data_IF_809223262181
#
_entry.id   IF_809223262181
#
_cell.length_a   1.000
_cell.length_b   1.000
_cell.length_c   1.000
_cell.angle_alpha   90.00
_cell.angle_beta   90.00
_cell.angle_gamma   90.00
#
_symmetry.space_group_name_H-M   'P 1'
#
loop_
_entity.id
_entity.type
_entity.pdbx_description
1 polymer ?
#
# COMPACT_ATOMS: atom_id res chain seq x y z
N UNK A 1 -23.44 -40.93 -30.56
CA UNK A 1 -22.99 -39.77 -29.57
C UNK A 1 -21.85 -39.92 -29.09
N UNK A 2 -21.12 -39.58 -29.45
CA UNK A 2 -19.55 -39.13 -28.53
C UNK A 2 -19.50 -38.12 -27.76
N UNK A 3 -20.29 -37.79 -26.48
CA UNK A 3 -20.35 -36.84 -25.52
C UNK A 3 -18.82 -36.45 -25.18
N UNK A 4 -18.10 -36.00 -25.71
CA UNK A 4 -16.84 -35.70 -24.86
C UNK A 4 -16.41 -34.16 -24.97
N UNK A 5 -16.23 -33.37 -23.88
CA UNK A 5 -15.42 -32.41 -23.79
C UNK A 5 -13.79 -33.13 -24.15
N UNK A 6 -13.25 -32.91 -25.92
CA UNK A 6 -12.75 -32.47 -26.28
C UNK A 6 -11.18 -31.68 -26.46
N UNK A 7 -10.75 -31.83 -25.88
CA UNK A 7 -9.42 -30.12 -25.81
C UNK A 7 -9.30 -30.46 -27.60
N UNK A 8 -10.08 -29.09 -28.12
CA UNK A 8 -9.33 -28.95 -29.63
C UNK A 8 -8.43 -28.13 -29.58
N UNK A 9 -6.92 -28.67 -29.74
CA UNK A 9 -6.02 -27.84 -30.01
C UNK A 9 -6.02 -27.64 -31.21
N UNK A 10 -7.05 -26.65 -31.83
CA UNK A 10 -6.35 -25.48 -32.40
C UNK A 10 -7.25 -24.55 -32.96
N UNK A 11 -6.77 -23.48 -32.30
CA UNK A 11 -7.26 -21.90 -32.45
C UNK A 11 -8.92 -21.86 -32.40
N UNK A 12 -8.50 -21.38 -31.38
CA UNK A 12 -9.78 -20.10 -30.58
C UNK A 12 -11.00 -20.81 -29.37
N UNK A 13 -10.52 -20.15 -28.31
CA UNK A 13 -11.44 -20.06 -27.27
C UNK A 13 -11.65 -21.17 -25.89
N UNK A 14 -11.55 -21.00 -24.62
CA UNK A 14 -12.05 -21.51 -23.92
C UNK A 14 -11.11 -22.52 -22.83
N UNK A 15 -11.11 -23.01 -21.82
CA UNK A 15 -10.71 -23.92 -21.13
C UNK A 15 -12.42 -24.70 -20.77
N UNK A 16 -12.18 -25.87 -21.30
CA UNK A 16 -13.68 -25.91 -20.11
C UNK A 16 -13.79 -27.12 -19.17
N UNK A 17 -14.61 -27.04 -18.01
CA UNK A 17 -14.52 -27.56 -17.13
C UNK A 17 -15.95 -28.80 -17.12
N UNK A 18 -16.08 -29.79 -16.40
CA UNK A 18 -16.94 -30.93 -16.70
C UNK A 18 -18.42 -30.71 -16.46
N UNK A 19 -19.78 -30.59 -17.39
CA UNK A 19 -20.83 -31.22 -17.49
C UNK A 19 -20.74 -33.20 -17.77
N UNK A 20 -21.33 -33.78 -16.91
CA UNK A 20 -21.53 -35.09 -17.46
C UNK A 20 -23.10 -34.87 -17.38
N UNK A 21 -23.57 -35.10 -18.57
CA UNK A 21 -24.28 -35.43 -18.86
C UNK A 21 -25.21 -36.96 -19.23
N UNK A 22 -26.26 -37.17 -18.43
CA UNK A 22 -27.11 -38.22 -17.91
C UNK A 22 -27.90 -38.67 -18.77
N UNK A 23 -27.54 -39.24 -20.41
CA UNK A 23 -28.73 -39.67 -21.37
C UNK A 23 -29.41 -41.10 -20.69
N UNK A 24 -31.40 -40.37 -20.77
CA UNK A 24 -32.24 -41.48 -21.07
C UNK A 24 -31.98 -42.44 -22.22
N UNK A 25 -31.51 -43.70 -21.97
CA UNK A 25 -31.73 -44.27 -23.30
C UNK A 25 -32.51 -43.85 -24.36
N UNK A 26 -32.40 -43.07 -25.05
CA UNK A 26 -32.81 -42.73 -26.70
C UNK A 26 -32.64 -43.88 -27.44
N UNK A 27 -33.48 -44.60 -27.54
CA UNK A 27 -33.33 -45.78 -28.49
C UNK A 27 -33.66 -45.81 -29.79
N UNK A 28 -32.34 -45.17 -30.45
CA UNK A 28 -32.31 -45.42 -31.93
C UNK A 28 -32.46 -46.42 -32.75
N UNK A 29 -33.73 -47.24 -32.35
CA UNK A 29 -34.15 -48.69 -33.07
C UNK A 29 -33.46 -48.62 -34.39
N UNK A 30 -32.81 -49.93 -34.28
CA UNK A 30 -31.98 -50.22 -35.59
C UNK A 30 -32.52 -50.68 -36.82
N UNK A 31 -34.08 -50.30 -36.64
CA UNK A 31 -34.75 -50.66 -37.97
C UNK A 31 -35.06 -49.72 -39.06
N UNK A 32 -35.09 -48.41 -38.59
CA UNK A 32 -34.93 -47.31 -39.89
C UNK A 32 -36.85 -46.99 -39.87
N UNK A 33 -37.50 -46.75 -38.82
CA UNK A 33 -38.40 -46.19 -39.00
C UNK A 33 -38.64 -44.72 -38.23
N UNK A 34 -38.22 -43.68 -39.36
CA UNK A 34 -37.25 -42.38 -39.43
C UNK A 34 -38.76 -41.53 -38.84
N UNK A 35 -40.04 -42.31 -37.87
CA UNK A 35 -40.53 -41.46 -37.70
C UNK A 35 -41.07 -40.28 -36.01
N UNK A 36 -39.77 -40.69 -35.29
CA UNK A 36 -39.53 -40.14 -34.15
C UNK A 36 -38.48 -39.19 -33.90
N UNK A 37 -39.00 -37.76 -33.66
CA UNK A 37 -37.92 -37.06 -32.69
C UNK A 37 -37.82 -37.49 -31.70
N UNK A 38 -36.91 -36.87 -30.92
CA UNK A 38 -36.54 -36.66 -29.59
C UNK A 38 -35.74 -35.64 -28.73
N UNK A 39 -35.95 -35.89 -27.79
CA UNK A 39 -35.41 -34.20 -26.87
C UNK A 39 -34.15 -35.14 -25.99
N UNK A 40 -33.10 -34.05 -25.65
CA UNK A 40 -32.02 -34.16 -25.28
C UNK A 40 -31.96 -33.24 -24.06
N UNK A 41 -31.85 -33.39 -22.45
CA UNK A 41 -32.10 -32.98 -21.71
C UNK A 41 -31.10 -32.60 -20.76
N UNK A 42 -30.15 -31.67 -20.72
CA UNK A 42 -29.07 -31.18 -19.80
C UNK A 42 -29.95 -30.37 -18.54
N UNK A 43 -30.09 -31.57 -17.20
CA UNK A 43 -30.29 -30.92 -16.14
C UNK A 43 -29.08 -30.55 -15.64
N UNK A 44 -28.68 -29.61 -14.19
CA UNK A 44 -27.59 -29.36 -13.95
C UNK A 44 -28.17 -28.92 -12.12
N UNK A 45 -27.17 -30.00 -11.73
CA UNK A 45 -27.24 -30.17 -9.94
C UNK A 45 -26.32 -28.88 -8.88
N UNK A 46 -26.50 -27.73 -8.97
CA UNK A 46 -25.95 -27.03 -8.03
C UNK A 46 -26.22 -25.54 -7.94
N UNK A 47 -25.91 -24.89 -9.25
CA UNK A 47 -25.95 -23.77 -9.94
C UNK A 47 -26.63 -23.10 -10.58
N UNK A 48 -26.87 -21.47 -10.97
CA UNK A 48 -27.67 -21.48 -11.75
C UNK A 48 -26.56 -21.27 -13.24
N UNK A 49 -26.32 -21.32 -14.14
CA UNK A 49 -25.71 -21.40 -15.62
C UNK A 49 -26.11 -20.50 -16.72
N UNK A 50 -25.44 -19.58 -17.07
CA UNK A 50 -25.76 -18.83 -18.35
C UNK A 50 -25.34 -19.61 -20.25
N UNK A 51 -26.35 -19.93 -20.58
CA UNK A 51 -25.60 -20.73 -22.02
C UNK A 51 -25.67 -20.11 -23.35
N UNK A 52 -24.87 -19.78 -23.55
CA UNK A 52 -24.02 -18.95 -24.22
C UNK A 52 -23.17 -19.63 -25.66
N UNK A 53 -23.46 -20.64 -26.27
CA UNK A 53 -22.84 -21.24 -27.23
C UNK A 53 -23.41 -22.19 -28.44
N UNK A 54 -22.55 -22.76 -29.24
CA UNK A 54 -22.78 -23.02 -30.82
C UNK A 54 -23.41 -24.27 -30.84
N UNK A 55 -24.36 -24.60 -31.63
CA UNK A 55 -24.62 -26.40 -31.30
C UNK A 55 -24.45 -26.72 -32.82
N UNK A 56 -23.70 -27.08 -33.32
CA UNK A 56 -23.22 -27.84 -34.56
C UNK A 56 -23.95 -29.02 -34.99
N UNK A 57 -24.71 -28.80 -35.63
CA UNK A 57 -25.02 -29.96 -36.44
C UNK A 57 -25.21 -30.52 -37.91
N UNK A 58 -24.80 -31.67 -37.45
CA UNK A 58 -24.01 -32.73 -38.45
C UNK A 58 -25.17 -33.36 -38.99
N UNK A 59 -25.97 -33.23 -40.30
CA UNK A 59 -27.57 -33.57 -40.28
C UNK A 59 -27.34 -34.28 -41.91
N UNK A 60 -27.66 -35.68 -42.07
CA UNK A 60 -27.71 -35.92 -43.79
C UNK A 60 -29.00 -35.32 -44.25
N UNK A 61 -29.88 -34.60 -43.86
CA UNK A 61 -30.89 -34.06 -44.38
C UNK A 61 -31.21 -32.52 -44.02
N UNK A 62 -31.94 -32.16 -45.22
CA UNK A 62 -32.16 -30.57 -44.99
C UNK A 62 -33.65 -30.40 -44.35
N UNK A 63 -33.39 -28.63 -43.70
CA UNK A 63 -34.71 -28.48 -43.35
C UNK A 63 -34.88 -28.92 -41.57
N UNK A 64 -33.87 -29.22 -40.85
CA UNK A 64 -34.61 -29.55 -39.40
C UNK A 64 -34.68 -28.24 -38.35
N UNK A 65 -35.81 -28.32 -37.59
CA UNK A 65 -36.23 -27.32 -36.94
C UNK A 65 -35.58 -27.71 -35.43
N UNK A 66 -35.14 -27.17 -34.50
CA UNK A 66 -34.45 -27.11 -32.94
C UNK A 66 -35.31 -26.12 -32.27
N UNK A 67 -35.59 -26.39 -31.02
CA UNK A 67 -35.62 -25.75 -30.56
C UNK A 67 -35.58 -26.09 -29.08
N UNK A 68 -35.04 -24.98 -28.37
CA UNK A 68 -34.55 -24.54 -27.34
C UNK A 68 -35.64 -24.31 -25.94
N UNK A 69 -36.12 -24.95 -25.08
CA UNK A 69 -36.19 -24.70 -23.81
C UNK A 69 -35.29 -24.83 -22.79
N UNK A 70 -35.56 -23.10 -22.20
CA UNK A 70 -34.72 -23.72 -20.80
C UNK A 70 -35.81 -23.38 -19.77
N UNK A 71 -35.88 -23.63 -19.04
CA UNK A 71 -36.65 -23.95 -17.56
C UNK A 71 -38.23 -23.80 -18.09
N UNK A 72 -38.58 -24.96 -18.51
CA UNK A 72 -39.48 -25.25 -19.26
C UNK A 72 -39.89 -23.78 -20.06
N UNK A 73 -39.35 -22.74 -20.59
CA UNK A 73 -39.62 -21.82 -21.26
C UNK A 73 -38.77 -21.64 -22.60
N UNK A 74 -39.94 -21.94 -23.89
CA UNK A 74 -38.99 -21.88 -25.25
C UNK A 74 -37.86 -20.50 -25.29
N UNK A 75 -36.85 -20.44 -25.89
CA UNK A 75 -36.22 -19.47 -25.71
C UNK A 75 -35.49 -19.32 -26.71
N UNK A 76 -35.53 -20.18 -27.84
CA UNK A 76 -35.08 -19.86 -29.20
C UNK A 76 -35.41 -21.05 -30.33
N UNK A 77 -35.53 -20.69 -31.19
CA UNK A 77 -35.67 -21.53 -32.47
C UNK A 77 -34.80 -21.64 -33.88
N UNK A 78 -34.37 -22.96 -33.76
CA UNK A 78 -33.17 -22.62 -35.09
C UNK A 78 -33.65 -23.68 -35.99
N UNK A 79 -32.83 -23.15 -37.45
CA UNK A 79 -33.44 -23.75 -38.64
C UNK A 79 -32.11 -24.45 -39.11
N UNK A 80 -31.69 -25.83 -39.03
CA UNK A 80 -30.35 -26.52 -39.52
C UNK A 80 -30.38 -26.46 -40.82
N UNK A 81 -29.45 -26.04 -41.84
CA UNK A 81 -29.24 -26.40 -43.10
C UNK A 81 -28.25 -27.27 -43.48
N UNK A 82 -28.88 -28.62 -43.32
CA UNK A 82 -27.28 -29.53 -43.95
C UNK A 82 -25.99 -29.90 -42.96
N UNK A 83 -24.99 -30.58 -43.61
CA UNK A 83 -23.59 -30.79 -42.34
C UNK A 83 -23.08 -29.75 -42.50
N UNK A 84 -22.73 -29.69 -40.99
CA UNK A 84 -21.45 -28.83 -40.83
C UNK A 84 -22.38 -27.52 -40.10
N UNK A 85 -23.82 -27.41 -39.87
CA UNK A 85 -24.51 -25.98 -39.56
C UNK A 85 -24.28 -25.67 -38.08
N UNK A 86 -23.67 -24.66 -37.88
CA UNK A 86 -23.70 -23.84 -36.89
C UNK A 86 -25.08 -23.21 -36.39
N UNK A 87 -25.67 -23.27 -35.14
CA UNK A 87 -26.84 -22.73 -34.35
C UNK A 87 -25.72 -21.88 -33.12
N UNK A 88 -26.33 -20.50 -33.01
CA UNK A 88 -26.01 -19.33 -31.50
C UNK A 88 -27.15 -19.41 -31.12
N UNK A 89 -27.16 -20.14 -29.71
CA UNK A 89 -28.86 -19.87 -28.95
C UNK A 89 -27.55 -18.80 -28.03
N UNK A 90 -27.60 -18.12 -27.38
CA UNK A 90 -27.56 -17.43 -26.02
C UNK A 90 -29.06 -17.10 -24.99
N UNK A 91 -28.55 -17.49 -24.00
CA UNK A 91 -29.86 -17.24 -23.17
C UNK A 91 -28.78 -16.29 -21.77
N UNK A 92 -29.30 -15.11 -22.21
CA UNK A 92 -29.23 -13.77 -21.25
C UNK A 92 -29.67 -14.24 -19.38
N UNK A 93 -29.63 -15.46 -19.35
CA UNK A 93 -30.77 -15.55 -17.96
C UNK A 93 -30.11 -16.01 -17.34
N UNK A 94 -29.22 -16.07 -15.83
CA UNK A 94 -28.44 -16.67 -15.15
C UNK A 94 -29.31 -17.17 -14.28
N UNK A 95 -30.61 -18.11 -14.14
CA UNK A 95 -31.33 -18.52 -13.65
C UNK A 95 -31.73 -19.88 -14.32
N UNK A 96 -31.00 -20.43 -15.47
CA UNK A 96 -30.38 -21.30 -16.04
C UNK A 96 -30.24 -22.88 -15.32
N UNK A 97 -31.64 -23.88 -14.91
CA UNK A 97 -31.35 -25.04 -14.41
C UNK A 97 -31.35 -26.34 -14.96
N UNK A 98 -32.59 -26.19 -16.01
CA UNK A 98 -32.87 -27.18 -17.33
C UNK A 98 -32.37 -26.55 -18.35
N UNK A 99 -32.46 -27.16 -19.47
CA UNK A 99 -32.22 -26.73 -21.08
C UNK A 99 -32.46 -28.20 -21.67
N UNK A 100 -33.23 -27.85 -22.63
CA UNK A 100 -33.89 -28.90 -23.16
C UNK A 100 -34.19 -28.65 -24.85
N UNK A 101 -33.25 -29.42 -25.52
CA UNK A 101 -33.35 -29.58 -26.84
C UNK A 101 -34.26 -30.34 -27.43
N UNK A 102 -35.18 -30.15 -28.36
CA UNK A 102 -36.22 -30.82 -28.68
C UNK A 102 -35.89 -31.13 -30.31
N UNK A 103 -35.64 -31.99 -30.96
CA UNK A 103 -35.44 -32.54 -32.36
C UNK A 103 -37.10 -32.89 -33.15
N UNK A 104 -36.85 -32.51 -34.21
CA UNK A 104 -38.47 -32.84 -34.94
C UNK A 104 -37.86 -33.49 -36.24
N UNK A 105 -38.00 -35.02 -36.36
CA UNK A 105 -37.84 -35.55 -37.76
C UNK A 105 -36.36 -36.64 -37.90
N UNK A 106 -36.07 -37.00 -38.52
CA UNK A 106 -35.26 -38.47 -38.55
C UNK A 106 -33.96 -37.75 -38.82
N UNK A 107 -32.67 -38.77 -38.61
CA UNK A 107 -31.19 -38.69 -38.70
C UNK A 107 -30.29 -38.12 -37.18
N UNK A 108 -29.30 -38.63 -36.91
CA UNK A 108 -28.59 -38.87 -35.98
C UNK A 108 -27.52 -37.33 -35.81
N UNK A 109 -27.35 -36.93 -34.47
CA UNK A 109 -26.95 -36.04 -34.15
C UNK A 109 -25.57 -36.61 -33.84
N UNK A 110 -24.47 -36.19 -34.17
CA UNK A 110 -23.23 -36.54 -34.17
C UNK A 110 -22.41 -35.99 -32.97
N UNK A 111 -22.65 -34.79 -32.42
CA UNK A 111 -22.28 -34.37 -31.54
C UNK A 111 -22.53 -32.81 -30.86
N UNK A 112 -22.45 -32.49 -29.52
CA UNK A 112 -23.23 -31.38 -28.80
C UNK A 112 -22.25 -31.06 -27.68
N UNK A 113 -21.58 -29.64 -28.21
CA UNK A 113 -21.02 -29.40 -27.03
C UNK A 113 -21.43 -27.96 -26.48
N UNK A 114 -21.61 -28.10 -25.43
CA UNK A 114 -22.20 -26.94 -24.44
C UNK A 114 -21.27 -26.48 -23.45
N UNK A 115 -20.77 -25.14 -23.44
CA UNK A 115 -19.68 -24.53 -22.74
C UNK A 115 -20.15 -23.51 -22.02
N UNK A 116 -20.08 -23.50 -20.61
CA UNK A 116 -20.07 -22.75 -19.22
C UNK A 116 -19.23 -21.53 -19.83
N UNK A 117 -19.23 -20.43 -19.86
CA UNK A 117 -18.69 -18.93 -19.57
C UNK A 117 -18.39 -19.29 -17.95
N UNK A 118 -16.84 -19.59 -17.94
CA UNK A 118 -16.34 -19.64 -16.39
C UNK A 118 -16.71 -18.31 -15.84
N UNK A 119 -17.05 -18.31 -14.58
CA UNK A 119 -17.27 -16.47 -13.65
C UNK A 119 -16.04 -16.07 -13.70
N UNK A 120 -16.16 -14.52 -13.97
CA UNK A 120 -15.07 -14.01 -13.90
C UNK A 120 -14.67 -13.71 -12.52
N UNK A 121 -13.75 -13.76 -11.90
CA UNK A 121 -12.59 -13.80 -10.65
C UNK A 121 -11.52 -12.64 -10.90
N UNK A 122 -12.43 -11.58 -10.72
CA UNK A 122 -11.11 -10.36 -10.51
C UNK A 122 -10.76 -10.18 -9.02
N UNK A 123 -9.91 -9.95 -9.17
CA UNK A 123 -8.67 -9.92 -7.80
C UNK A 123 -7.85 -9.03 -8.38
N UNK A 124 -7.96 -7.79 -6.80
CA UNK A 124 -6.23 -7.14 -6.25
C UNK A 124 -6.24 -6.74 -5.57
N UNK A 125 -4.61 -6.62 -5.73
CA UNK A 125 -4.55 -6.59 -3.68
C UNK A 125 -2.91 -5.36 -4.36
N UNK A 126 -2.77 -4.65 -2.75
CA UNK A 126 -1.77 -3.45 -2.63
C UNK A 126 -0.47 -3.64 -1.61
N UNK A 127 0.33 -3.78 -2.01
CA UNK A 127 1.40 -3.62 -0.55
C UNK A 127 2.16 -2.48 -0.91
N UNK A 128 2.20 -1.99 0.61
CA UNK A 128 2.72 -0.46 0.14
C UNK A 128 3.82 -0.71 0.92
N UNK A 129 5.07 -0.36 0.83
CA UNK A 129 7.07 0.07 1.26
C UNK A 129 6.74 1.52 1.91
N UNK A 130 7.43 1.39 3.23
CA UNK A 130 8.20 2.84 3.31
C UNK A 130 10.02 2.45 3.18
N UNK A 131 10.66 3.09 2.58
CA UNK A 131 12.24 3.17 1.74
C UNK A 131 11.94 1.39 1.67
N UNK A 132 11.72 0.57 1.22
CA UNK A 132 11.72 -0.58 0.79
C UNK A 132 11.29 -1.48 1.94
N UNK A 133 10.63 -1.36 3.08
CA UNK A 133 10.29 -1.79 4.11
C UNK A 133 8.73 -2.04 4.06
N UNK A 134 8.01 -3.25 4.54
CA UNK A 134 6.81 -3.50 4.35
C UNK A 134 6.38 -2.44 5.83
N UNK A 135 6.55 -2.55 7.04
CA UNK A 135 6.18 -2.18 8.35
C UNK A 135 5.10 -1.96 8.11
N UNK A 136 3.76 -3.12 8.48
CA UNK A 136 2.89 -3.05 8.24
C UNK A 136 2.08 -2.63 9.82
N UNK A 137 2.57 -3.05 11.05
CA UNK A 137 2.96 -2.57 12.11
C UNK A 137 3.93 -2.01 13.12
N UNK A 138 3.44 -0.91 13.57
CA UNK A 138 3.64 0.04 14.33
C UNK A 138 5.21 -0.68 15.23
N UNK A 139 5.11 -1.96 15.83
CA UNK A 139 5.86 -2.48 16.47
C UNK A 139 6.98 -3.34 15.40
N UNK A 140 6.89 -3.80 13.88
CA UNK A 140 7.42 -4.40 13.65
C UNK A 140 8.72 -4.33 13.36
N UNK A 141 9.75 -5.48 13.01
CA UNK A 141 11.05 -6.00 12.75
C UNK A 141 11.74 -4.96 12.20
N UNK A 142 10.79 -4.57 10.66
CA UNK A 142 11.21 -3.91 9.93
C UNK A 142 10.98 -2.09 10.03
N UNK A 143 10.12 -1.89 10.94
CA UNK A 143 9.91 -0.60 10.94
C UNK A 143 11.13 0.25 10.80
N UNK A 144 11.18 1.14 9.95
CA UNK A 144 12.49 1.95 9.46
C UNK A 144 12.73 3.33 10.48
N UNK A 145 14.40 3.41 10.39
CA UNK A 145 14.77 4.82 11.60
C UNK A 145 14.52 5.58 10.80
N UNK A 146 13.78 6.85 10.52
CA UNK A 146 14.55 7.87 9.41
C UNK A 146 14.02 8.90 10.09
N UNK A 147 15.28 9.30 10.47
CA UNK A 147 15.06 11.24 11.03
C UNK A 147 15.02 12.36 10.43
N UNK A 148 14.21 13.31 10.85
CA UNK A 148 13.55 14.12 10.52
C UNK A 148 13.81 15.00 9.37
N UNK A 149 13.35 15.27 8.51
CA UNK A 149 13.70 15.83 7.15
C UNK A 149 14.39 14.97 6.29
N UNK A 150 15.04 13.69 6.88
CA UNK A 150 15.59 12.62 5.47
C UNK A 150 14.28 12.58 4.77
N UNK A 151 14.81 12.06 3.55
CA UNK A 151 14.17 11.82 2.64
C UNK A 151 13.30 10.61 2.66
N UNK A 152 11.59 9.90 2.47
CA UNK A 152 11.30 8.83 2.49
C UNK A 152 10.91 8.50 0.90
N UNK A 153 10.91 7.35 0.70
CA UNK A 153 9.91 6.99 -0.43
C UNK A 153 8.90 5.75 -0.18
N UNK A 154 8.06 6.22 -0.94
CA UNK A 154 6.55 5.06 -0.69
C UNK A 154 6.93 4.33 -1.82
N UNK A 155 6.58 2.91 -1.53
CA UNK A 155 6.29 2.29 -2.94
C UNK A 155 5.34 1.43 -2.60
N UNK A 156 3.99 1.31 -3.76
CA UNK A 156 2.81 0.88 -3.51
C UNK A 156 3.20 -0.53 -5.10
N UNK A 157 2.98 -1.86 -4.35
CA UNK A 157 2.94 -2.75 -5.13
C UNK A 157 1.40 -3.37 -5.59
N UNK A 158 0.73 -2.42 -6.33
CA UNK A 158 -0.69 -3.38 -7.06
C UNK A 158 -0.13 -4.44 -7.81
N UNK A 159 -1.33 -5.90 -7.65
CA UNK A 159 -1.06 -6.96 -7.97
C UNK A 159 -2.46 -7.36 -8.65
N UNK A 160 -2.79 -7.73 -9.36
CA UNK A 160 -4.04 -8.39 -10.05
C UNK A 160 -3.54 -9.98 -9.59
N UNK A 161 -4.78 -10.78 -8.77
CA UNK A 161 -4.69 -11.59 -7.77
C UNK A 161 -5.53 -12.38 -8.52
N UNK A 162 -6.91 -11.84 -9.42
CA UNK A 162 -7.63 -12.74 -10.41
C UNK A 162 -7.26 -13.16 -11.79
N UNK A 163 -8.23 -12.95 -12.42
CA UNK A 163 -8.29 -13.70 -13.79
C UNK A 163 -8.89 -12.86 -15.01
N UNK A 164 -9.01 -11.78 -14.29
CA UNK A 164 -9.97 -10.16 -14.97
C UNK A 164 -8.47 -9.85 -15.44
N UNK A 165 -8.22 -8.80 -16.62
CA UNK A 165 -6.93 -7.84 -16.46
C UNK A 165 -7.48 -6.69 -16.50
N UNK A 166 -7.07 -5.32 -15.76
CA UNK A 166 -7.26 -4.27 -15.66
C UNK A 166 -6.26 -3.30 -16.72
N UNK A 167 -6.89 -2.25 -17.33
CA UNK A 167 -6.44 -1.22 -18.01
C UNK A 167 -5.59 -0.47 -16.72
N UNK A 168 -4.70 0.91 -17.56
CA UNK A 168 -4.65 1.70 -16.46
C UNK A 168 -5.19 2.69 -15.92
N UNK A 169 -6.35 3.18 -16.90
CA UNK A 169 -7.20 3.75 -16.39
C UNK A 169 -8.04 3.05 -15.33
N UNK A 170 -8.28 2.15 -15.39
CA UNK A 170 -9.30 1.19 -14.32
C UNK A 170 -8.77 1.28 -12.93
N UNK A 171 -7.59 1.71 -13.08
CA UNK A 171 -7.06 1.99 -11.79
C UNK A 171 -6.93 3.36 -11.23
N UNK A 172 -7.67 3.29 -9.29
CA UNK A 172 -6.97 4.36 -8.88
C UNK A 172 -6.37 3.83 -7.75
N UNK A 173 -4.93 4.56 -7.74
CA UNK A 173 -4.62 4.27 -6.34
C UNK A 173 -3.99 5.47 -5.56
N UNK A 174 -4.16 5.52 -4.85
CA UNK A 174 -3.93 6.69 -3.59
C UNK A 174 -3.37 6.01 -1.86
N UNK A 175 -3.36 7.57 -1.74
CA UNK A 175 -2.64 7.61 -0.21
C UNK A 175 -3.39 8.61 0.88
N UNK A 176 -3.65 8.19 2.07
CA UNK A 176 -4.69 9.01 3.01
C UNK A 176 -3.43 10.19 3.49
N UNK A 177 -1.85 10.58 3.26
CA UNK A 177 -1.06 11.47 3.77
C UNK A 177 -0.49 12.50 2.71
N UNK A 178 -1.79 12.09 1.31
CA UNK A 178 -1.75 13.84 0.34
C UNK A 178 -0.57 13.51 -0.55
N UNK A 179 0.48 12.12 -0.67
CA UNK A 179 1.18 12.33 -1.66
C UNK A 179 0.17 11.62 -2.78
N UNK A 180 0.42 11.55 -4.07
CA UNK A 180 0.46 11.30 -5.09
C UNK A 180 1.01 9.91 -5.78
N UNK A 181 0.97 8.60 -5.54
CA UNK A 181 1.68 7.68 -5.98
C UNK A 181 1.43 7.70 -7.75
N UNK A 182 2.67 7.84 -8.33
CA UNK A 182 2.56 7.53 -9.58
C UNK A 182 3.16 6.19 -9.78
N UNK A 183 2.58 5.62 -10.99
CA UNK A 183 3.24 4.58 -11.93
C UNK A 183 4.43 4.55 -12.58
N UNK A 184 5.16 3.77 -11.88
CA UNK A 184 6.71 3.41 -12.63
C UNK A 184 6.35 2.79 -13.81
N UNK A 185 6.24 2.89 -15.19
CA UNK A 185 5.81 2.25 -16.76
C UNK A 185 7.09 1.40 -16.58
N UNK A 186 8.32 1.22 -16.21
CA UNK A 186 9.12 0.10 -16.45
C UNK A 186 8.48 -1.06 -15.61
N UNK A 187 7.86 -1.48 -14.54
CA UNK A 187 7.14 -2.27 -13.69
C UNK A 187 6.16 -3.06 -14.69
N UNK A 188 5.52 -2.44 -15.70
CA UNK A 188 4.76 -3.25 -16.68
C UNK A 188 4.94 -3.98 -17.59
N UNK A 189 4.89 -5.53 -17.51
CA UNK A 189 5.54 -6.40 -17.88
C UNK A 189 4.63 -7.02 -19.17
N UNK A 190 5.72 -6.30 -20.30
CA UNK A 190 4.35 -6.24 -21.72
C UNK A 190 4.49 -5.01 -22.61
N UNK A 191 4.18 -3.79 -21.58
CA UNK A 191 4.57 -2.12 -22.00
C UNK A 191 3.11 -2.07 -22.79
N UNK A 192 2.22 -2.61 -22.45
CA UNK A 192 0.83 -2.32 -23.13
C UNK A 192 -0.24 -2.02 -22.40
N UNK A 193 0.34 -1.34 -20.87
CA UNK A 193 -0.82 -0.90 -19.78
C UNK A 193 -2.12 -1.69 -19.45
N UNK A 194 -1.71 -2.61 -19.23
CA UNK A 194 -2.57 -3.94 -18.72
C UNK A 194 -1.97 -4.31 -17.60
N UNK A 195 -2.38 -4.55 -16.53
CA UNK A 195 -2.08 -5.16 -15.78
C UNK A 195 -2.79 -6.44 -15.64
N UNK A 196 -1.84 -7.90 -16.25
CA UNK A 196 -2.43 -8.93 -16.71
C UNK A 196 -2.41 -9.94 -15.09
N UNK A 197 -3.15 -10.64 -15.25
CA UNK A 197 -3.05 -11.84 -14.06
C UNK A 197 -1.54 -12.23 -13.67
N UNK A 198 -1.52 -12.07 -12.80
CA UNK A 198 -0.66 -12.44 -11.82
C UNK A 198 0.53 -11.15 -11.92
N UNK A 199 0.23 -10.01 -12.70
CA UNK A 199 1.36 -9.09 -13.22
C UNK A 199 1.17 -7.83 -11.85
N UNK A 200 2.56 -7.65 -11.52
CA UNK A 200 2.40 -6.56 -10.32
C UNK A 200 3.02 -5.34 -11.10
N UNK A 201 2.33 -4.14 -10.82
CA UNK A 201 2.52 -3.01 -10.75
C UNK A 201 3.48 -2.07 -10.02
N UNK A 202 4.22 -1.04 -9.94
CA UNK A 202 5.13 -0.42 -9.35
C UNK A 202 4.46 1.38 -9.48
N UNK A 203 3.90 1.45 -8.33
CA UNK A 203 3.51 3.33 -8.20
C UNK A 203 4.73 3.57 -6.98
N UNK A 204 5.11 5.06 -7.13
CA UNK A 204 6.20 5.42 -6.22
C UNK A 204 5.76 6.89 -5.80
N UNK A 205 6.04 7.40 -4.73
CA UNK A 205 6.05 8.58 -4.24
C UNK A 205 7.28 8.91 -3.20
N UNK A 206 7.47 10.25 -3.21
CA UNK A 206 8.43 10.68 -2.42
C UNK A 206 8.17 12.17 -1.82
N UNK A 207 8.92 12.31 -0.39
CA UNK A 207 8.73 13.36 0.81
C UNK A 207 9.49 13.26 1.56
N UNK A 208 9.31 14.60 2.83
CA UNK A 208 10.12 14.04 4.14
C UNK A 208 9.94 13.41 4.79
N UNK A 209 10.21 12.51 5.89
CA UNK A 209 10.01 12.52 6.90
C UNK A 209 9.61 13.86 8.51
N UNK A 210 8.53 13.67 8.83
CA UNK A 210 7.98 14.57 9.72
C UNK A 210 8.93 14.30 11.41
N UNK A 211 9.22 15.35 12.05
CA UNK A 211 9.69 15.38 13.12
C UNK A 211 7.92 14.63 14.64
N UNK A 212 7.93 13.26 14.57
CA UNK A 212 6.58 12.87 15.26
C UNK A 212 6.45 12.85 16.03
N UNK A 213 7.55 13.90 17.38
CA UNK A 213 6.80 14.11 18.96
C UNK A 213 6.30 15.25 18.81
N UNK A 214 6.05 16.30 17.34
CA UNK A 214 5.18 17.14 17.26
C UNK A 214 4.01 16.85 16.45
N UNK A 215 3.89 16.01 15.60
CA UNK A 215 2.90 15.55 14.82
C UNK A 215 1.73 14.51 15.60
N UNK A 216 1.10 14.58 16.69
CA UNK A 216 0.13 13.36 16.88
C UNK A 216 -0.78 13.12 16.11
N UNK A 217 -1.32 13.83 15.67
CA UNK A 217 -2.89 13.62 14.60
C UNK A 217 -2.07 12.36 13.25
N UNK A 218 -1.06 12.24 13.51
CA UNK A 218 -0.20 11.34 11.84
C UNK A 218 0.39 10.34 12.67
N UNK A 219 0.47 9.82 13.96
CA UNK A 219 1.06 8.69 14.34
C UNK A 219 0.10 7.95 15.36
N UNK A 220 0.76 6.68 16.01
CA UNK A 220 0.51 5.72 16.93
C UNK A 220 1.32 5.57 17.54
N UNK A 221 1.63 4.69 19.25
CA UNK A 221 2.03 4.60 19.62
C UNK A 221 3.26 2.98 19.37
N UNK A 222 4.34 3.44 18.88
CA UNK A 222 5.20 2.11 18.26
C UNK A 222 6.47 2.02 19.00
N UNK A 223 7.24 1.50 17.84
CA UNK A 223 8.82 1.44 17.92
C UNK A 223 9.16 0.83 18.78
N UNK A 224 8.69 -0.15 19.14
CA UNK A 224 9.22 -1.17 20.65
C UNK A 224 9.34 -0.62 21.57
N UNK A 225 9.55 1.00 21.87
CA UNK A 225 9.38 1.95 23.04
C UNK A 225 8.17 2.67 23.58
N UNK A 226 7.16 2.83 22.85
CA UNK A 226 6.13 3.37 23.02
C UNK A 226 6.27 5.12 22.42
N UNK A 227 7.29 5.29 22.07
CA UNK A 227 7.18 7.06 21.19
C UNK A 227 6.46 6.67 19.64
N UNK A 228 6.40 8.03 19.38
CA UNK A 228 5.21 8.38 18.00
C UNK A 228 5.95 7.63 17.03
N UNK A 229 4.70 6.83 16.06
CA UNK A 229 5.22 6.11 14.96
C UNK A 229 4.17 6.48 13.85
N UNK A 230 5.02 7.18 12.92
CA UNK A 230 4.37 7.35 11.94
C UNK A 230 3.47 6.37 11.04
N UNK A 231 2.41 6.24 11.21
CA UNK A 231 1.56 5.40 10.09
C UNK A 231 0.83 6.16 9.04
N UNK A 232 1.16 5.50 7.20
CA UNK A 232 0.55 5.91 6.51
C UNK A 232 -0.18 4.50 5.20
N UNK A 233 -1.36 4.98 5.04
CA UNK A 233 -2.17 3.79 4.29
C UNK A 233 -2.28 4.73 2.47
N UNK A 234 -2.17 3.15 2.06
CA UNK A 234 -1.69 2.83 0.34
C UNK A 234 -3.58 2.61 0.04
N UNK A 235 -3.81 2.73 -0.84
CA UNK A 235 -5.34 2.26 -1.41
C UNK A 235 -5.28 1.74 -3.13
N UNK A 236 -5.72 1.49 -3.37
CA UNK A 236 -5.97 0.91 -4.72
C UNK A 236 -7.55 0.53 -4.65
N UNK A 237 -8.05 1.10 -5.99
CA UNK A 237 -9.48 0.89 -5.89
C UNK A 237 -9.59 0.57 -7.46
N UNK A 238 -10.78 -0.27 -8.54
CA UNK A 238 -10.78 -0.75 -9.59
C UNK A 238 -12.27 -0.63 -10.02
N UNK A 239 -12.09 -0.38 -11.52
CA UNK A 239 -13.29 -0.21 -12.24
C UNK A 239 -13.57 -1.38 -13.58
N UNK A 240 -14.63 -1.62 -13.94
CA UNK A 240 -15.93 -1.50 -13.43
C UNK A 240 -16.41 -2.50 -11.40
N UNK A 241 -15.06 -3.29 -11.56
CA UNK A 241 -15.64 -4.23 -10.74
C UNK A 241 -15.74 -3.82 -9.35
N UNK A 242 -15.30 -2.35 -8.77
CA UNK A 242 -15.49 -1.31 -7.47
C UNK A 242 -14.89 -2.23 -6.36
N UNK A 243 -13.16 -3.57 -6.49
CA UNK A 243 -12.65 -4.18 -5.88
C UNK A 243 -11.70 -2.68 -4.99
N UNK A 244 -11.62 -2.89 -4.01
CA UNK A 244 -10.58 -2.31 -2.94
C UNK A 244 -9.58 -2.72 -2.03
N UNK A 245 -8.80 -2.44 -2.32
CA UNK A 245 -7.88 -3.02 -1.06
C UNK A 245 -6.78 -1.72 -0.70
N UNK A 246 -6.45 -1.97 0.79
CA UNK A 246 -5.65 -1.33 1.62
C UNK A 246 -4.48 -1.69 2.41
N UNK A 247 -2.99 -0.87 2.56
CA UNK A 247 -2.02 -1.59 2.90
C UNK A 247 -1.68 -0.33 3.63
N UNK A 248 -1.49 -0.45 5.33
CA UNK A 248 -0.36 -0.23 5.68
C UNK A 248 1.23 -0.21 6.02
N UNK A 249 2.12 1.46 6.13
CA UNK A 249 3.63 1.17 5.95
C UNK A 249 4.11 1.86 7.22
N UNK A 250 5.00 2.10 8.30
CA UNK A 250 4.90 2.51 9.27
C UNK A 250 6.50 3.15 9.00
N UNK A 251 6.98 4.28 9.81
CA UNK A 251 8.49 4.52 9.59
C UNK A 251 8.42 5.16 11.36
N UNK A 252 9.88 5.31 12.19
CA UNK A 252 9.96 6.00 13.15
C UNK A 252 11.02 6.74 12.79
N UNK A 253 10.86 8.03 13.76
CA UNK A 253 12.21 8.61 14.04
C UNK A 253 12.74 7.77 14.90
N UNK A 254 14.18 7.94 14.67
CA UNK A 254 15.20 7.64 15.83
C UNK A 254 15.17 7.70 16.95
N UNK A 255 15.23 7.16 17.88
CA UNK A 255 14.73 7.50 19.77
C UNK A 255 16.05 8.95 19.55
N UNK A 256 14.75 9.92 20.05
CA UNK A 256 15.71 11.21 20.21
C UNK A 256 16.39 11.10 21.82
N UNK A 257 17.66 11.63 21.80
CA UNK A 257 18.58 11.46 23.03
C UNK A 257 19.88 10.67 22.68
N UNK A 258 20.62 10.42 23.19
CA UNK A 258 21.09 9.55 23.82
C UNK A 258 23.16 10.42 23.25
N UNK A 259 23.03 11.91 22.90
CA UNK A 259 23.81 12.44 22.24
C UNK A 259 23.92 14.32 23.43
N UNK A 260 24.78 14.48 23.36
CA UNK A 260 25.01 15.86 24.34
C UNK A 260 26.53 15.98 24.51
N UNK A 261 26.80 17.35 23.64
CA UNK A 261 27.83 18.29 24.04
C UNK A 261 27.77 19.09 25.48
N UNK A 262 28.87 18.94 26.44
CA UNK A 262 28.88 19.65 27.70
C UNK A 262 29.24 20.92 27.03
N UNK A 263 28.76 22.11 28.47
CA UNK A 263 29.33 23.22 28.47
C UNK A 263 30.66 23.64 28.42
N UNK A 264 31.66 22.51 28.44
CA UNK A 264 32.90 22.30 28.01
C UNK A 264 33.29 22.82 26.57
N UNK A 265 32.57 21.98 25.60
CA UNK A 265 32.64 21.65 24.33
C UNK A 265 32.03 23.37 24.37
N UNK A 266 30.77 23.73 24.09
CA UNK A 266 30.39 24.89 23.51
C UNK A 266 31.23 25.71 23.38
N UNK A 267 32.00 26.17 25.06
CA UNK A 267 32.49 27.36 25.28
C UNK A 267 34.22 27.99 24.88
N UNK A 268 34.48 26.73 23.32
CA UNK A 268 35.72 27.06 23.48
C UNK A 268 35.96 27.15 21.88
N UNK A 269 36.80 27.97 21.65
CA UNK A 269 36.37 28.92 20.62
C UNK A 269 36.57 28.10 18.90
N UNK A 270 37.27 27.15 19.41
CA UNK A 270 37.79 26.32 17.51
C UNK A 270 36.34 25.56 17.86
N UNK A 271 35.27 25.14 18.22
CA UNK A 271 33.79 24.94 18.27
C UNK A 271 32.78 25.92 17.30
N UNK A 272 32.72 27.28 17.80
CA UNK A 272 32.08 28.11 17.61
C UNK A 272 31.80 28.18 16.07
N UNK A 273 32.31 27.23 15.43
CA UNK A 273 31.41 26.97 14.35
C UNK A 273 30.48 25.80 14.05
N UNK A 274 30.65 25.49 15.40
CA UNK A 274 28.73 24.45 15.63
C UNK A 274 27.75 24.94 16.04
N UNK A 275 27.79 26.41 16.34
CA UNK A 275 26.76 27.14 16.69
C UNK A 275 25.92 27.50 15.98
N UNK A 276 26.56 27.16 14.74
CA UNK A 276 25.72 27.24 13.33
C UNK A 276 24.67 28.59 13.56
N UNK A 277 25.52 30.02 12.84
CA UNK A 277 25.17 31.01 12.66
C UNK A 277 24.32 31.10 11.52
N UNK A 278 22.78 30.66 11.30
CA UNK A 278 22.11 31.38 12.09
C UNK A 278 21.33 29.33 12.90
N UNK A 279 20.75 29.45 13.82
CA UNK A 279 20.40 30.78 14.77
C UNK A 279 21.27 31.45 15.91
N UNK A 280 22.21 31.05 16.32
CA UNK A 280 22.76 31.17 17.59
C UNK A 280 24.25 32.09 17.51
N UNK A 281 24.43 32.78 18.14
CA UNK A 281 25.99 33.65 18.07
C UNK A 281 26.45 33.44 19.49
N UNK A 282 28.04 33.43 19.48
CA UNK A 282 28.51 33.65 21.07
C UNK A 282 27.84 34.87 21.59
N UNK A 283 27.77 35.74 20.74
CA UNK A 283 27.60 36.97 21.58
C UNK A 283 26.28 37.67 21.90
N UNK A 284 25.29 37.10 21.58
CA UNK A 284 24.18 37.16 21.65
C UNK A 284 23.75 36.91 23.03
N UNK A 285 22.81 38.67 23.57
CA UNK A 285 22.76 37.97 24.79
C UNK A 285 22.03 37.47 25.34
N UNK A 286 22.08 36.71 26.82
CA UNK A 286 21.47 35.66 26.95
C UNK A 286 20.00 36.01 27.26
N UNK A 287 19.53 37.49 27.24
CA UNK A 287 18.17 38.00 27.87
C UNK A 287 17.39 38.39 26.52
N UNK A 288 18.31 37.83 25.41
CA UNK A 288 17.81 38.06 23.82
C UNK A 288 16.59 36.78 23.73
N UNK A 289 16.91 35.82 24.78
CA UNK A 289 16.16 34.57 24.47
C UNK A 289 15.33 33.99 25.85
N UNK A 290 15.84 34.59 27.34
CA UNK A 290 15.66 33.88 28.60
C UNK A 290 15.42 35.10 28.79
N UNK A 291 14.51 34.62 30.00
CA UNK A 291 14.37 35.97 30.90
C UNK A 291 15.16 36.57 31.72
N UNK A 292 15.78 37.47 31.98
CA UNK A 292 17.04 38.38 32.47
C UNK A 292 17.42 37.83 33.61
N UNK A 293 18.13 36.72 33.81
CA UNK A 293 18.80 36.41 34.96
C UNK A 293 20.26 36.88 35.16
N UNK A 294 20.92 36.98 33.93
CA UNK A 294 22.47 37.35 33.68
C UNK A 294 22.50 38.97 32.99
N UNK A 295 22.31 40.10 34.03
CA UNK A 295 22.14 41.24 33.07
C UNK A 295 23.39 41.15 32.22
N UNK A 296 23.31 41.40 31.10
CA UNK A 296 24.14 42.44 30.05
C UNK A 296 25.12 41.12 29.96
N UNK A 297 25.13 39.51 30.35
CA UNK A 297 25.86 39.10 29.80
C UNK A 297 25.74 38.08 28.33
N UNK A 298 26.43 37.91 27.63
CA UNK A 298 26.03 36.86 26.58
C UNK A 298 25.95 35.45 26.98
N UNK A 299 26.01 34.95 25.81
CA UNK A 299 25.60 33.52 25.64
C UNK A 299 26.90 32.31 26.16
N UNK A 300 27.98 33.05 25.70
CA UNK A 300 28.94 32.64 26.11
C UNK A 300 29.93 33.04 27.37
N UNK A 301 29.48 33.77 27.49
CA UNK A 301 30.18 34.35 28.96
C UNK A 301 29.12 33.85 30.49
N UNK A 302 27.97 33.77 29.71
CA UNK A 302 27.18 32.63 30.70
C UNK A 302 27.56 31.39 30.62
N UNK A 303 27.63 30.70 29.25
CA UNK A 303 28.50 29.58 29.75
C UNK A 303 29.81 29.63 30.37
N UNK A 304 30.73 30.70 30.48
CA UNK A 304 31.86 30.63 31.16
C UNK A 304 31.76 30.61 32.43
N UNK A 305 30.90 30.92 33.41
CA UNK A 305 30.81 31.18 34.28
C UNK A 305 31.27 30.06 35.30
N UNK A 306 31.60 30.54 36.53
CA UNK A 306 32.13 29.60 37.58
C UNK A 306 30.92 29.38 38.29
N UNK A 307 30.97 28.83 39.74
CA UNK A 307 30.03 28.78 40.90
C UNK A 307 28.52 27.27 40.73
N UNK A 308 27.83 27.40 41.51
CA UNK A 308 26.62 26.72 41.39
C UNK A 308 25.58 27.33 41.60
N UNK A 309 24.80 27.03 41.59
CA UNK A 309 23.42 27.32 41.65
C UNK A 309 22.74 27.79 39.99
N UNK A 310 22.35 28.93 40.39
CA UNK A 310 21.90 29.94 39.13
C UNK A 310 22.79 29.52 37.86
N UNK A 311 24.20 30.19 38.36
CA UNK A 311 25.44 30.21 37.38
C UNK A 311 25.88 28.70 36.85
N UNK A 312 25.34 27.87 37.34
CA UNK A 312 25.39 26.58 37.23
C UNK A 312 24.52 25.93 36.26
N UNK A 313 23.45 26.53 36.74
CA UNK A 313 21.70 26.25 35.42
C UNK A 313 22.42 27.07 33.98
N UNK A 314 23.31 28.11 34.20
CA UNK A 314 23.08 29.13 33.22
C UNK A 314 23.96 28.20 31.93
N UNK A 315 24.78 28.11 32.99
CA UNK A 315 26.04 27.17 31.84
C UNK A 315 25.40 25.80 31.23
N UNK A 316 24.82 25.10 31.83
CA UNK A 316 24.19 24.04 31.03
C UNK A 316 22.93 24.45 30.04
N UNK A 317 21.93 25.29 30.62
CA UNK A 317 20.67 26.12 29.66
C UNK A 317 21.83 26.10 28.60
N UNK A 318 22.59 26.79 28.51
CA UNK A 318 23.23 27.76 27.26
C UNK A 318 23.57 26.42 26.16
N UNK A 319 24.36 25.27 26.64
CA UNK A 319 24.65 23.99 26.34
C UNK A 319 23.55 22.98 25.25
N UNK A 320 22.45 23.40 26.68
CA UNK A 320 20.90 22.38 26.29
C UNK A 320 20.61 22.99 24.90
N UNK A 321 20.17 24.08 25.24
CA UNK A 321 19.68 25.36 23.95
C UNK A 321 20.66 24.75 22.50
N UNK A 322 22.11 24.92 23.17
CA UNK A 322 22.79 24.47 21.64
C UNK A 322 23.08 23.50 20.57
N UNK A 323 22.53 22.27 21.82
CA UNK A 323 22.44 20.61 21.84
C UNK A 323 20.74 20.55 20.45
N UNK A 324 20.26 21.07 21.37
CA UNK A 324 18.94 21.47 20.19
C UNK A 324 18.62 21.97 19.26
N UNK A 325 19.67 22.69 19.17
CA UNK A 325 19.56 23.72 17.72
C UNK A 325 20.11 23.02 16.61
N UNK A 326 21.25 22.12 16.84
CA UNK A 326 22.31 21.13 16.21
C UNK A 326 21.46 19.77 15.89
N UNK A 327 21.32 19.90 14.45
CA UNK A 327 20.80 18.76 13.50
C UNK A 327 21.78 17.71 14.07
N UNK A 328 22.85 17.93 13.70
CA UNK A 328 23.77 16.51 14.27
C UNK A 328 23.69 16.01 15.34
N UNK A 329 23.06 16.80 16.49
CA UNK A 329 22.89 15.93 17.77
C UNK A 329 21.55 16.01 18.65
N UNK A 330 21.66 14.69 18.61
CA UNK A 330 20.05 14.21 18.69
C UNK A 330 19.81 14.16 20.73
N UNK A 331 19.29 15.45 20.96
CA UNK A 331 19.49 15.71 22.48
C UNK A 331 18.00 15.32 22.71
N UNK A 332 17.99 14.63 23.58
CA UNK A 332 16.83 14.33 24.68
C UNK A 332 16.02 15.39 25.45
N UNK A 333 16.12 16.65 24.85
CA UNK A 333 15.75 17.66 25.60
C UNK A 333 14.56 18.50 24.55
N UNK A 334 13.48 17.94 23.75
CA UNK A 334 12.54 18.68 22.46
C UNK A 334 13.16 19.29 21.46
N UNK A 335 12.64 20.65 22.16
CA UNK A 335 13.10 22.15 20.76
C UNK A 335 13.81 22.57 21.79
N UNK A 336 14.51 23.82 21.39
CA UNK A 336 15.43 24.99 21.96
C UNK A 336 14.38 25.71 22.69
N UNK A 337 12.82 25.79 22.15
CA UNK A 337 11.47 26.56 22.67
C UNK A 337 11.89 25.81 23.80
N UNK A 338 11.66 24.47 24.17
CA UNK A 338 11.40 23.76 25.40
C UNK A 338 12.25 23.93 26.17
N UNK A 339 13.73 24.39 25.92
CA UNK A 339 15.06 24.78 26.74
C UNK A 339 14.33 25.65 27.43
N UNK A 340 14.33 26.72 26.45
CA UNK A 340 13.77 28.31 27.11
C UNK A 340 12.84 28.22 27.74
N UNK A 341 11.71 28.02 27.71
CA UNK A 341 10.48 27.97 28.29
C UNK A 341 10.71 26.68 29.66
N UNK A 342 11.61 26.43 30.04
CA UNK A 342 12.27 25.14 30.95
C UNK A 342 13.06 26.33 31.83
N UNK A 343 13.84 27.02 31.64
CA UNK A 343 14.68 28.16 32.53
C UNK A 343 13.92 29.23 32.62
N UNK A 344 13.09 29.52 31.74
CA UNK A 344 12.00 30.58 32.36
C UNK A 344 10.74 30.42 33.43
N UNK A 345 10.59 28.61 33.44
CA UNK A 345 9.66 28.51 34.01
C UNK A 345 10.42 28.10 35.72
N UNK A 346 11.53 28.34 35.86
CA UNK A 346 12.40 28.50 37.17
C UNK A 346 12.79 29.56 37.75
N UNK A 347 12.89 30.61 36.93
CA UNK A 347 13.41 31.74 37.07
C UNK A 347 12.30 32.56 37.05
N UNK A 348 12.25 33.88 37.83
CA UNK A 348 13.23 33.77 39.40
C UNK A 348 13.08 32.58 40.39
N UNK A 349 13.78 31.82 40.88
CA UNK A 349 13.61 30.67 41.64
C UNK A 349 14.52 30.50 43.12
N UNK A 350 15.03 29.43 43.26
CA UNK A 350 15.53 28.61 44.35
C UNK A 350 16.45 28.24 43.87
N UNK A 351 17.76 28.10 44.84
CA UNK A 351 18.63 27.30 44.66
C UNK A 351 18.38 25.85 44.06
N UNK A 352 17.31 25.60 45.06
CA UNK A 352 16.97 24.08 44.68
C UNK A 352 16.22 23.34 43.55
N UNK A 353 15.60 24.85 42.74
CA UNK A 353 14.94 24.47 41.87
C UNK A 353 15.96 24.57 40.81
N UNK A 354 16.72 25.89 40.78
CA UNK A 354 18.15 25.81 40.05
C UNK A 354 18.97 24.55 40.14
N UNK A 355 19.19 24.05 40.74
CA UNK A 355 19.37 22.45 41.10
C UNK A 355 18.90 21.50 39.68
N UNK A 356 17.89 20.87 40.46
CA UNK A 356 17.04 20.29 39.97
C UNK A 356 17.00 20.27 38.05
N UNK A 357 16.42 21.60 37.75
CA UNK A 357 16.80 21.85 35.83
C UNK A 357 17.91 21.42 35.46
N UNK A 358 19.20 21.93 36.19
CA UNK A 358 20.59 22.15 36.43
C UNK A 358 20.73 20.09 35.97
N UNK A 359 20.24 19.47 37.13
CA UNK A 359 20.67 17.96 36.54
C UNK A 359 20.50 17.41 35.79
N UNK A 360 19.27 17.69 35.51
CA UNK A 360 18.41 17.04 34.40
C UNK A 360 19.28 18.19 32.69
N UNK A 361 19.50 18.62 32.75
CA UNK A 361 20.55 19.43 31.42
C UNK A 361 22.16 18.75 31.69
N UNK A 362 22.72 18.93 32.56
CA UNK A 362 23.60 18.14 33.13
C UNK A 362 23.83 16.71 32.36
N UNK A 363 22.67 15.76 32.95
CA UNK A 363 22.43 14.48 32.42
C UNK A 363 22.51 13.98 30.84
N UNK A 364 21.83 15.39 29.95
CA UNK A 364 21.90 15.16 28.99
C UNK A 364 22.85 15.71 28.23
N UNK A 365 23.87 16.62 28.42
CA UNK A 365 25.02 17.33 28.20
C UNK A 365 26.09 16.74 28.16
N UNK A 366 25.83 15.53 28.99
CA UNK A 366 27.09 14.87 29.26
C UNK A 366 26.80 13.40 28.54
N UNK A 367 25.94 13.05 27.79
CA UNK A 367 25.66 11.63 26.81
C UNK A 367 26.78 11.08 25.76
N UNK A 368 27.65 12.32 25.54
CA UNK A 368 28.20 12.06 24.40
C UNK A 368 28.09 13.08 23.18
N UNK A 369 29.11 13.85 23.12
CA UNK A 369 29.41 14.74 21.85
C UNK A 369 29.62 13.92 20.81
N UNK A 370 28.35 13.94 19.10
CA UNK A 370 28.82 13.37 18.18
C UNK A 370 29.50 14.13 16.66
N UNK A 371 29.65 15.46 17.10
CA UNK A 371 30.06 16.29 16.64
C UNK A 371 31.94 17.15 16.86
N UNK A 372 32.01 16.67 17.79
CA UNK A 372 33.31 16.73 17.73
C UNK A 372 34.62 16.36 16.91
N UNK A 373 35.17 17.72 16.34
CA UNK A 373 35.86 17.22 14.63
C UNK A 373 34.87 17.42 13.41
N UNK A 374 33.43 16.98 13.72
CA UNK A 374 32.39 17.05 12.22
C UNK A 374 33.05 18.73 11.87
N UNK A 375 33.02 20.04 12.38
CA UNK A 375 32.97 21.15 12.14
C UNK A 375 34.53 22.11 11.90
N UNK A 376 34.88 22.30 10.86
CA UNK A 376 36.20 23.47 11.41
C UNK A 376 36.33 24.06 12.02
N UNK A 377 37.39 24.86 12.65
CA UNK A 377 37.79 26.14 13.35
C UNK A 377 37.32 27.18 12.38
N UNK A 378 36.42 28.22 12.86
CA UNK A 378 35.81 29.78 11.98
C UNK A 378 37.12 29.97 11.07
N UNK A 379 38.18 30.11 12.03
CA UNK A 379 39.33 30.50 11.58
C UNK A 379 40.03 29.93 9.92
N UNK A 380 38.72 28.63 9.29
CA UNK A 380 39.44 28.35 8.21
C UNK A 380 38.24 28.33 7.43
N UNK A 381 37.09 29.09 7.02
CA UNK A 381 35.84 28.87 6.60
C UNK A 381 36.24 30.01 5.29
N UNK A 382 36.58 29.99 4.04
CA UNK A 382 36.89 30.78 3.32
C UNK A 382 36.21 32.44 3.32
#
# INVERSE_FOLDING_TARGET
LNIGCNDASNGGLGNCDGIMATIPDVNFNANGDDTQGGTITFTSTGDEFEITQYIAVDSDNFDKRITLSVNSTEVGVATVFGNGSAVNVTTDDHSTTEAVFTFFGSGGIDDIEVCRDDPLNPGIDIEKLTNGNQADGANDGDVPQIAPGDVVTWTYQVMNTGDVPFGEAELTVTDDRGVVPVLDTSSDTGGDLILSPGETWIYTAIGQALELSIEPTLTEPGCNDGRPTYVNMGKVVTSPFDLMDTDPSHYCNPPQGGEGCTPGFWKQEHHFAAWLNPPYDPNDLFSDHFEDAFPGMTLLEVLEQGGGGLEALGRHTVAALLNTATADVSYGFGTSQDVINAFNAVHPGSNDDYNDLKNEFSGLNEQGCPINGKYPPSNQLP
#
